data_IF_451141219477
#
_entry.id   IF_451141219477
#
_cell.length_a   1.000
_cell.length_b   1.000
_cell.length_c   1.000
_cell.angle_alpha   90.00
_cell.angle_beta   90.00
_cell.angle_gamma   90.00
#
_symmetry.space_group_name_H-M   'P 1'
#
loop_
_entity.id
_entity.type
_entity.pdbx_description
1 polymer ?
#
# COMPACT_ATOMS: atom_id res chain seq x y z
N UNK A 1 -11.20 -16.71 -10.97
CA UNK A 1 -11.23 -16.00 -9.40
C UNK A 1 -11.41 -14.60 -9.96
N UNK A 2 -12.62 -13.74 -9.95
CA UNK A 2 -12.94 -12.51 -10.11
C UNK A 2 -12.06 -11.36 -9.17
N UNK A 3 -12.61 -11.72 -7.81
CA UNK A 3 -12.05 -11.28 -6.78
C UNK A 3 -10.77 -11.00 -6.52
N UNK A 4 -9.42 -11.36 -7.29
CA UNK A 4 -8.50 -10.91 -6.98
C UNK A 4 -8.16 -9.94 -8.09
N UNK A 5 -8.37 -9.84 -9.55
CA UNK A 5 -7.94 -8.78 -10.23
C UNK A 5 -9.01 -7.87 -9.20
N UNK A 6 -10.31 -7.66 -8.76
CA UNK A 6 -10.43 -6.97 -7.90
C UNK A 6 -9.39 -6.29 -7.00
N UNK A 7 -9.26 -6.50 -6.60
CA UNK A 7 -8.41 -6.13 -5.05
C UNK A 7 -7.15 -5.87 -6.10
N UNK A 8 -6.35 -5.89 -7.37
CA UNK A 8 -5.55 -5.51 -7.92
C UNK A 8 -5.75 -4.07 -8.10
N UNK A 9 -7.14 -4.05 -9.24
CA UNK A 9 -7.67 -2.48 -9.37
C UNK A 9 -7.82 -1.96 -8.21
N UNK A 10 -7.95 -2.32 -7.28
CA UNK A 10 -8.30 -1.57 -6.12
C UNK A 10 -6.86 -0.60 -5.52
N UNK A 11 -5.85 -1.80 -5.53
CA UNK A 11 -4.46 -1.12 -4.88
C UNK A 11 -4.07 -0.23 -5.85
N UNK A 12 -4.25 -0.26 -6.94
CA UNK A 12 -3.48 0.77 -8.11
C UNK A 12 -4.29 1.97 -8.34
N UNK A 13 -5.97 1.99 -8.19
CA UNK A 13 -6.44 3.25 -8.32
C UNK A 13 -6.39 4.19 -6.90
N UNK A 14 -6.62 3.28 -5.92
CA UNK A 14 -6.93 4.51 -4.53
C UNK A 14 -5.82 5.34 -4.53
N UNK A 15 -6.63 6.03 -3.66
CA UNK A 15 -5.46 7.59 -3.01
C UNK A 15 -5.11 7.32 -1.47
N UNK A 16 -3.46 7.07 -1.71
CA UNK A 16 -2.90 7.45 -0.60
C UNK A 16 -2.27 8.44 -0.42
N UNK A 17 -1.94 8.72 0.98
CA UNK A 17 -1.07 9.27 2.04
C UNK A 17 0.04 9.08 1.89
N UNK A 18 0.99 10.20 1.78
CA UNK A 18 2.48 10.34 1.64
C UNK A 18 3.18 9.36 2.80
N UNK A 19 4.05 8.16 2.14
CA UNK A 19 5.03 8.37 1.17
C UNK A 19 4.61 7.81 0.24
N UNK A 20 3.36 7.31 -0.07
CA UNK A 20 2.99 6.23 -0.82
C UNK A 20 2.61 6.85 -2.49
N UNK A 21 3.49 6.09 -3.63
CA UNK A 21 3.63 6.76 -5.03
C UNK A 21 3.04 5.50 -5.89
N UNK A 22 2.31 5.61 -6.96
CA UNK A 22 1.63 4.76 -8.20
C UNK A 22 2.77 5.35 -9.17
N UNK A 23 2.97 4.74 -9.72
CA UNK A 23 3.49 4.69 -11.48
C UNK A 23 2.66 3.41 -11.75
N UNK A 24 2.39 3.89 -13.14
CA UNK A 24 2.40 3.32 -14.09
C UNK A 24 3.37 3.74 -15.45
N UNK A 25 3.87 2.47 -16.46
CA UNK A 25 4.24 2.80 -17.54
C UNK A 25 3.48 2.02 -18.44
N UNK A 26 3.10 2.80 -19.50
CA UNK A 26 2.11 2.34 -20.98
C UNK A 26 3.21 1.41 -22.03
N UNK A 27 4.60 1.93 -21.71
CA UNK A 27 5.50 1.15 -22.40
C UNK A 27 5.91 0.06 -22.27
N UNK A 28 6.29 -0.04 -20.84
CA UNK A 28 6.60 -1.78 -20.30
C UNK A 28 5.47 -2.40 -19.58
N UNK A 29 4.31 -1.61 -19.78
CA UNK A 29 2.74 -2.32 -19.42
C UNK A 29 3.11 -2.94 -18.19
N UNK A 30 3.45 -1.91 -17.13
CA UNK A 30 3.60 -2.21 -15.62
C UNK A 30 3.25 -1.74 -14.74
N UNK A 31 2.89 -1.75 -13.48
CA UNK A 31 2.38 -0.61 -12.56
C UNK A 31 3.14 -1.19 -11.09
N UNK A 32 3.83 -0.19 -10.25
CA UNK A 32 4.79 -0.32 -9.28
C UNK A 32 3.55 0.78 -8.25
N UNK A 33 3.52 0.04 -6.55
CA UNK A 33 2.80 1.11 -5.73
C UNK A 33 4.69 1.00 -5.03
N UNK A 34 5.11 2.12 -4.35
CA UNK A 34 6.16 2.22 -3.79
C UNK A 34 5.90 3.09 -2.15
N UNK A 35 6.17 2.84 -1.49
CA UNK A 35 6.45 3.58 -0.26
C UNK A 35 8.01 4.62 -0.31
N UNK A 36 7.96 5.76 -0.60
CA UNK A 36 8.99 6.16 -0.84
C UNK A 36 10.21 6.47 -0.13
N UNK A 37 9.74 6.15 1.39
CA UNK A 37 10.24 6.63 2.59
C UNK A 37 11.74 5.35 3.04
N UNK A 38 10.96 3.97 3.02
CA UNK A 38 11.91 2.67 3.12
C UNK A 38 11.49 1.63 2.01
N UNK A 39 11.23 2.04 1.34
CA UNK A 39 11.51 1.34 -0.44
C UNK A 39 10.50 0.09 -0.24
N UNK A 40 9.56 -0.05 0.76
CA UNK A 40 8.47 -1.06 0.60
C UNK A 40 8.17 -0.85 -1.01
N UNK A 41 7.94 -2.22 -2.12
CA UNK A 41 7.09 -1.68 -3.26
C UNK A 41 6.28 -3.11 -3.76
N UNK A 42 5.53 -2.63 -4.44
CA UNK A 42 4.47 -3.99 -4.88
C UNK A 42 4.05 -3.67 -6.30
N UNK A 43 4.85 -4.36 -7.26
CA UNK A 43 5.23 -4.26 -8.82
C UNK A 43 4.05 -5.66 -9.26
N UNK A 44 3.68 -4.50 -10.44
CA UNK A 44 2.67 -5.96 -11.22
C UNK A 44 2.96 -5.73 -12.81
N UNK A 45 3.70 -6.58 -13.55
CA UNK A 45 3.76 -6.91 -14.78
C UNK A 45 2.99 -7.21 -15.42
N UNK A 46 2.71 -6.80 -16.72
CA UNK A 46 2.16 -7.43 -17.92
C UNK A 46 1.93 -9.44 -18.41
N UNK A 47 2.79 -10.21 -18.08
CA UNK A 47 2.73 -11.41 -18.05
C UNK A 47 2.03 -12.11 -16.76
N UNK A 48 1.30 -10.98 -15.91
CA UNK A 48 0.69 -11.62 -14.86
C UNK A 48 1.97 -12.01 -14.12
N UNK A 49 3.43 -11.20 -13.97
CA UNK A 49 4.31 -11.60 -12.78
C UNK A 49 4.16 -10.59 -12.02
N UNK A 50 3.74 -10.82 -10.50
CA UNK A 50 3.82 -9.93 -9.56
C UNK A 50 4.99 -10.43 -8.53
N UNK A 51 5.66 -9.07 -8.01
CA UNK A 51 6.91 -8.95 -7.20
C UNK A 51 6.08 -8.05 -5.70
N UNK A 52 6.50 -8.52 -4.89
CA UNK A 52 6.38 -7.71 -3.30
C UNK A 52 8.11 -7.29 -3.06
N UNK A 53 8.18 -6.29 -2.56
CA UNK A 53 9.69 -6.16 -1.43
C UNK A 53 9.01 -5.33 -0.35
N UNK A 54 9.36 -6.07 1.12
CA UNK A 54 9.59 -5.33 1.99
C UNK A 54 10.56 -4.28 2.26
N UNK A 55 10.40 -3.36 3.31
CA UNK A 55 11.53 -2.70 3.88
C UNK A 55 12.60 -3.22 4.78
N UNK A 56 13.02 -4.37 4.70
CA UNK A 56 13.91 -5.18 5.05
C UNK A 56 14.69 -6.11 4.03
N UNK A 57 14.12 -5.71 2.55
CA UNK A 57 14.87 -6.01 1.76
C UNK A 57 14.42 -7.55 0.99
N UNK A 58 13.56 -8.25 1.79
CA UNK A 58 12.75 -9.77 1.44
C UNK A 58 12.08 -8.86 0.22
N UNK A 59 12.23 -10.20 -1.13
CA UNK A 59 11.40 -10.22 -1.99
C UNK A 59 10.57 -11.60 -2.24
N UNK A 60 9.12 -11.15 -2.46
CA UNK A 60 8.70 -12.07 -2.91
C UNK A 60 7.72 -11.71 -4.35
N UNK A 61 8.25 -13.42 -4.96
CA UNK A 61 7.99 -12.87 -6.69
C UNK A 61 6.92 -14.64 -7.14
N UNK A 62 6.00 -14.52 -8.26
CA UNK A 62 5.60 -15.05 -8.86
C UNK A 62 6.40 -15.88 -9.16
N UNK A 63 6.25 -17.25 -9.47
CA UNK A 63 7.23 -18.40 -9.75
C UNK A 63 7.31 -18.14 -11.02
N UNK A 64 8.54 -17.87 -11.59
CA UNK A 64 9.26 -17.35 -12.82
C UNK A 64 9.66 -18.70 -13.66
N UNK A 65 9.27 -18.64 -14.96
CA UNK A 65 9.78 -20.18 -15.56
C UNK A 65 11.19 -20.01 -15.00
N UNK A 66 11.94 -19.20 -15.28
CA UNK A 66 14.05 -19.52 -14.83
C UNK A 66 14.22 -18.23 -14.06
N UNK A 67 14.94 -17.76 -12.88
CA UNK A 67 15.40 -16.56 -12.78
C UNK A 67 17.25 -16.81 -12.42
N UNK A 68 18.03 -15.78 -12.68
CA UNK A 68 19.59 -15.88 -12.98
C UNK A 68 19.89 -15.34 -11.74
N UNK A 69 20.71 -16.25 -10.73
CA UNK A 69 21.16 -15.74 -9.37
C UNK A 69 22.87 -16.64 -9.24
N UNK A 70 23.76 -15.68 -8.65
CA UNK A 70 25.15 -16.82 -8.20
C UNK A 70 25.19 -16.93 -9.86
N UNK A 71 25.49 -16.09 -10.70
CA UNK A 71 25.97 -16.92 -12.13
C UNK A 71 25.37 -17.78 -12.30
N UNK A 72 24.50 -18.38 -12.18
CA UNK A 72 23.57 -19.67 -12.69
C UNK A 72 21.91 -19.24 -13.08
N UNK A 73 21.26 -20.20 -14.00
CA UNK A 73 20.19 -19.83 -13.90
C UNK A 73 19.23 -21.26 -13.45
N UNK A 74 18.84 -20.67 -12.39
CA UNK A 74 17.37 -21.50 -11.84
C UNK A 74 16.25 -21.52 -12.14
N UNK A 75 15.23 -22.54 -11.95
CA UNK A 75 13.96 -22.63 -11.97
C UNK A 75 13.02 -22.93 -10.60
N UNK A 76 13.00 -22.36 -10.28
CA UNK A 76 11.99 -21.85 -8.53
C UNK A 76 10.72 -22.90 -9.14
N UNK A 77 10.45 -23.47 -7.94
CA UNK A 77 8.85 -23.78 -7.68
C UNK A 77 8.28 -23.22 -6.58
N UNK A 78 7.62 -23.12 -6.50
CA UNK A 78 6.54 -23.06 -5.28
C UNK A 78 7.22 -23.54 -3.83
N UNK A 79 7.68 -22.17 -2.72
CA UNK A 79 7.84 -22.14 -1.31
C UNK A 79 9.49 -22.18 -1.81
N UNK A 80 10.13 -21.86 -2.75
CA UNK A 80 11.37 -22.08 -3.03
C UNK A 80 12.19 -20.66 -2.67
N UNK A 81 13.36 -20.62 -1.60
CA UNK A 81 13.62 -19.74 -1.38
C UNK A 81 15.18 -19.57 -1.35
N UNK A 82 15.72 -18.11 -1.93
CA UNK A 82 17.16 -18.19 -2.60
C UNK A 82 17.97 -16.63 -1.59
N UNK A 83 18.79 -17.49 -0.85
CA UNK A 83 19.63 -16.09 0.14
C UNK A 83 20.83 -15.19 -1.04
N UNK A 84 20.37 -13.78 -0.97
CA UNK A 84 21.09 -13.45 -2.21
C UNK A 84 22.32 -12.82 -1.38
N UNK A 85 22.22 -12.15 0.41
CA UNK A 85 23.37 -12.44 1.13
C UNK A 85 22.61 -12.77 2.36
N UNK A 86 23.68 -12.44 4.03
CA UNK A 86 23.20 -12.40 5.19
C UNK A 86 21.61 -12.08 5.47
N UNK A 87 21.13 -11.10 4.62
CA UNK A 87 20.62 -10.14 4.94
C UNK A 87 18.63 -10.19 4.09
N UNK A 88 19.07 -10.72 3.07
CA UNK A 88 17.92 -10.60 1.90
C UNK A 88 18.05 -12.10 1.57
N UNK A 89 16.27 -12.38 1.49
CA UNK A 89 15.55 -13.65 1.33
C UNK A 89 14.75 -13.43 -0.08
N UNK A 90 14.82 -13.91 -1.32
CA UNK A 90 13.89 -14.09 -2.72
C UNK A 90 12.78 -15.37 -1.93
N UNK A 91 11.45 -15.12 -2.25
CA UNK A 91 10.69 -16.20 -2.37
C UNK A 91 9.92 -16.81 -3.11
N UNK A 92 9.72 -17.44 -4.09
CA UNK A 92 8.71 -17.87 -4.99
C UNK A 92 7.49 -18.25 -4.10
N UNK A 93 6.50 -17.36 -4.34
CA UNK A 93 5.27 -17.74 -3.86
C UNK A 93 3.51 -17.82 -5.21
N UNK A 94 2.71 -17.64 -4.45
CA UNK A 94 1.56 -18.04 -5.54
C UNK A 94 1.39 -16.05 -5.71
N UNK A 95 0.80 -16.03 -6.83
CA UNK A 95 -0.01 -14.36 -6.91
C UNK A 95 -0.65 -13.78 -5.74
N UNK A 96 -1.85 -14.71 -5.13
CA UNK A 96 -2.54 -14.66 -4.66
C UNK A 96 -2.11 -14.32 -2.42
N UNK A 97 -0.96 -15.02 -3.02
CA UNK A 97 0.03 -14.54 -0.95
C UNK A 97 0.51 -13.36 -1.63
N UNK A 98 1.28 -13.21 -2.75
CA UNK A 98 1.71 -11.11 -3.03
C UNK A 98 0.99 -10.45 -2.76
N UNK A 99 -0.67 -10.70 -3.53
CA UNK A 99 -1.38 -9.71 -3.48
C UNK A 99 -1.78 -9.40 -1.92
N UNK A 100 -1.90 -10.66 -1.16
CA UNK A 100 -2.27 -10.54 -0.04
C UNK A 100 -1.33 -9.50 1.19
N UNK A 101 0.26 -10.07 0.50
CA UNK A 101 1.16 -9.54 1.01
C UNK A 101 0.97 -7.61 0.82
N UNK A 102 0.70 -7.32 0.06
CA UNK A 102 0.75 -5.69 -0.92
C UNK A 102 -0.42 -5.09 -0.10
N UNK A 103 -1.55 -5.95 0.24
CA UNK A 103 -2.71 -5.48 0.35
C UNK A 103 -2.77 -5.36 1.66
N UNK A 104 -2.29 -6.10 2.92
CA UNK A 104 -1.71 -5.58 4.14
C UNK A 104 -1.11 -4.74 4.73
N UNK A 105 0.20 -4.13 3.83
CA UNK A 105 1.07 -2.85 4.12
C UNK A 105 0.09 -1.86 3.46
N UNK A 106 0.24 -1.87 2.32
CA UNK A 106 -0.46 -0.76 1.26
C UNK A 106 -1.75 0.12 2.20
N UNK A 107 -2.75 -0.69 2.27
CA UNK A 107 -4.14 -0.43 2.50
C UNK A 107 -4.12 0.89 4.24
N UNK A 108 -2.65 0.39 5.03
CA UNK A 108 -2.40 1.32 6.01
C UNK A 108 -2.10 3.04 5.75
N UNK A 109 -1.83 3.01 4.04
CA UNK A 109 -1.85 4.67 3.67
C UNK A 109 -2.97 4.88 2.70
N UNK A 110 -4.47 4.42 3.07
CA UNK A 110 -4.76 4.88 2.46
C UNK A 110 -6.18 5.85 3.08
N UNK A 111 -6.05 6.71 2.77
CA UNK A 111 -6.82 8.26 2.58
C UNK A 111 -8.63 7.98 3.47
N UNK A 112 -8.88 6.96 2.93
CA UNK A 112 -10.45 6.76 3.75
C UNK A 112 -10.29 6.18 5.17
N UNK A 113 -9.21 5.34 5.00
CA UNK A 113 -8.76 4.55 6.84
C UNK A 113 -8.90 5.32 7.92
N UNK A 114 -7.91 6.47 7.36
CA UNK A 114 -7.60 8.01 7.98
C UNK A 114 -8.62 9.03 8.50
N UNK A 115 -9.65 9.09 7.33
CA UNK A 115 -10.74 9.65 7.43
C UNK A 115 -11.64 9.48 8.44
N UNK A 116 -11.60 8.86 8.91
CA UNK A 116 -12.49 7.60 9.73
C UNK A 116 -11.89 7.35 11.30
N UNK A 117 -10.84 7.79 11.32
CA UNK A 117 -10.11 8.14 12.56
C UNK A 117 -10.24 9.59 13.08
N UNK A 118 -10.64 10.55 12.35
CA UNK A 118 -10.61 12.32 12.82
C UNK A 118 -11.98 12.45 13.11
N UNK A 119 -12.98 12.18 13.02
CA UNK A 119 -14.65 12.35 13.10
C UNK A 119 -15.35 11.64 14.56
N UNK A 120 -14.63 11.58 15.92
CA UNK A 120 -15.66 11.43 16.70
C UNK A 120 -15.83 13.19 17.35
N UNK A 121 -17.28 14.04 16.83
CA UNK A 121 -17.83 15.25 16.63
C UNK A 121 -18.74 15.41 18.51
N UNK A 122 -18.53 14.58 19.19
CA UNK A 122 -18.56 14.57 19.98
C UNK A 122 -17.73 15.41 21.57
N UNK A 123 -16.64 15.71 20.94
CA UNK A 123 -16.19 16.43 22.01
C UNK A 123 -15.70 17.81 21.61
N UNK A 124 -16.83 18.40 20.69
CA UNK A 124 -17.11 19.68 20.53
C UNK A 124 -18.17 20.33 21.28
N UNK A 125 -18.96 19.97 22.00
CA UNK A 125 -19.99 19.98 22.70
C UNK A 125 -20.42 20.24 23.96
N UNK A 126 -19.41 20.28 24.91
CA UNK A 126 -19.69 20.54 26.43
C UNK A 126 -18.60 22.10 26.37
N UNK A 127 -19.83 22.81 26.63
CA UNK A 127 -19.70 24.09 27.46
C UNK A 127 -20.55 25.19 27.07
N UNK A 128 -21.88 24.93 26.54
CA UNK A 128 -23.05 26.29 27.43
C UNK A 128 -23.31 25.69 28.48
N UNK A 129 -23.31 26.48 29.83
CA UNK A 129 -24.40 27.49 29.87
C UNK A 129 -24.31 28.67 30.92
N UNK A 130 -24.62 29.68 30.89
CA UNK A 130 -25.15 31.03 32.13
C UNK A 130 -23.85 31.49 32.44
N UNK A 131 -24.14 32.91 32.97
CA UNK A 131 -25.31 33.70 33.01
C UNK A 131 -24.08 35.09 32.73
N UNK A 132 -24.84 36.46 32.79
CA UNK A 132 -26.17 36.85 32.62
C UNK A 132 -26.67 38.24 31.94
N UNK A 133 -27.72 39.03 31.74
CA UNK A 133 -27.93 40.07 31.37
C UNK A 133 -27.24 41.31 31.81
N UNK A 134 -27.36 42.14 30.78
CA UNK A 134 -27.97 43.65 30.84
C UNK A 134 -27.98 44.38 29.56
N UNK A 135 -29.40 44.76 29.12
CA UNK A 135 -29.71 45.69 28.41
C UNK A 135 -29.25 46.18 27.32
N UNK A 136 -29.78 46.80 26.24
CA UNK A 136 -29.52 47.33 25.02
C UNK A 136 -28.84 48.91 25.07
N UNK A 137 -28.10 49.32 24.04
CA UNK A 137 -27.80 50.68 23.71
C UNK A 137 -27.83 50.79 22.32
N UNK A 138 -29.15 51.45 21.63
CA UNK A 138 -29.11 51.81 20.12
C UNK A 138 -28.14 52.83 19.68
N UNK A 139 -27.43 52.76 18.62
CA UNK A 139 -27.63 54.08 17.78
C UNK A 139 -26.71 53.79 16.59
N UNK A 140 -27.62 53.91 15.16
CA UNK A 140 -27.37 53.96 14.32
C UNK A 140 -26.37 55.62 14.03
N UNK A 141 -25.00 55.29 12.76
CA UNK A 141 -25.18 56.58 11.94
C UNK A 141 -24.27 55.41 10.75
#
# INVERSE_FOLDING_TARGET
MPQLNQKVIELVTQKYISPIAVFGSHLDKMITIINTENGTLFHISHDSSYAFKDKDGNHWHTILKCFPFDDKLYYPVLGDKYILNERMTIHFTTKEAIIEIAAVYFEDFLVHKHENKTINQNDFLTNTETAQDISPLFFNT
#
